data_IF_294765380605
#
_entry.id   IF_294765380605
#
_cell.length_a   1.000
_cell.length_b   1.000
_cell.length_c   1.000
_cell.angle_alpha   90.00
_cell.angle_beta   90.00
_cell.angle_gamma   90.00
#
_symmetry.space_group_name_H-M   'P 1'
#
loop_
_entity.id
_entity.type
_entity.pdbx_description
1 polymer ?
#
# COMPACT_ATOMS: atom_id res chain seq x y z
N UNK A 1 -15.95 -21.19 1.83
CA UNK A 1 -17.06 -19.96 2.40
C UNK A 1 -16.78 -19.32 2.04
N UNK A 2 -17.52 -18.17 2.07
CA UNK A 2 -17.24 -16.61 2.21
C UNK A 2 -17.28 -16.54 3.81
N UNK A 3 -16.79 -15.54 4.57
CA UNK A 3 -17.26 -15.22 6.00
C UNK A 3 -18.27 -14.63 6.16
N UNK A 4 -18.76 -14.64 7.63
CA UNK A 4 -19.87 -13.73 7.49
C UNK A 4 -19.88 -11.81 7.38
N UNK A 5 -18.58 -11.61 7.90
CA UNK A 5 -17.89 -10.16 7.42
C UNK A 5 -18.06 -9.71 5.81
N UNK A 6 -17.77 -10.91 4.99
CA UNK A 6 -17.93 -10.96 3.56
C UNK A 6 -19.03 -10.33 3.00
N UNK A 7 -20.20 -11.78 3.99
CA UNK A 7 -21.62 -11.84 3.55
C UNK A 7 -22.42 -10.15 3.71
N UNK A 8 -21.92 -9.40 5.12
CA UNK A 8 -22.82 -8.47 5.27
C UNK A 8 -22.07 -7.22 4.12
N UNK A 9 -20.84 -7.37 4.04
CA UNK A 9 -20.30 -6.42 3.02
C UNK A 9 -21.19 -6.30 1.76
N UNK A 10 -21.45 -7.94 1.15
CA UNK A 10 -21.91 -8.21 0.02
C UNK A 10 -23.62 -7.57 -0.07
N UNK A 11 -24.09 -7.28 1.17
CA UNK A 11 -25.37 -6.57 1.28
C UNK A 11 -25.04 -5.39 1.34
N UNK A 12 -24.09 -4.50 1.62
CA UNK A 12 -23.53 -3.18 1.75
C UNK A 12 -23.54 -2.41 0.34
N UNK A 13 -22.83 -3.29 -0.75
CA UNK A 13 -22.44 -2.83 -2.11
C UNK A 13 -23.52 -2.63 -2.73
N UNK A 14 -24.53 -3.45 -3.18
CA UNK A 14 -25.83 -2.40 -3.66
C UNK A 14 -26.30 -1.26 -3.47
N UNK A 15 -26.40 -0.76 -2.14
CA UNK A 15 -26.06 0.33 -1.69
C UNK A 15 -25.51 1.73 -2.16
N UNK A 16 -24.32 1.30 -2.69
CA UNK A 16 -22.96 1.90 -3.37
C UNK A 16 -22.43 1.82 -4.87
N UNK A 17 -22.71 0.77 -5.14
CA UNK A 17 -22.76 0.58 -7.20
C UNK A 17 -23.93 0.23 -7.39
N UNK A 18 -24.57 0.80 -8.83
CA UNK A 18 -25.77 0.67 -9.11
C UNK A 18 -25.80 -0.96 -9.83
N UNK A 19 -27.04 -1.31 -9.46
CA UNK A 19 -27.29 -2.61 -9.36
C UNK A 19 -27.30 -3.32 -10.73
N UNK A 20 -27.46 -2.46 -11.66
CA UNK A 20 -26.93 -2.81 -13.52
C UNK A 20 -25.53 -3.56 -13.46
N UNK A 21 -24.90 -2.51 -12.81
CA UNK A 21 -23.60 -2.62 -12.94
C UNK A 21 -23.14 -4.11 -12.04
N UNK A 22 -23.23 -3.87 -10.98
CA UNK A 22 -23.37 -5.71 -10.44
C UNK A 22 -23.85 -6.37 -10.67
N UNK A 23 -25.09 -6.68 -11.98
CA UNK A 23 -25.23 -7.86 -12.48
C UNK A 23 -24.38 -8.00 -13.48
N UNK A 24 -24.28 -7.32 -14.35
CA UNK A 24 -23.57 -7.28 -15.50
C UNK A 24 -21.91 -7.37 -15.06
N UNK A 25 -21.55 -7.76 -13.74
CA UNK A 25 -19.73 -8.02 -13.79
C UNK A 25 -19.71 -9.15 -12.47
N UNK A 26 -21.21 -9.64 -12.38
CA UNK A 26 -21.03 -10.35 -11.09
C UNK A 26 -21.68 -11.99 -11.74
N UNK A 27 -22.33 -11.68 -13.36
CA UNK A 27 -22.71 -12.92 -14.04
C UNK A 27 -22.05 -12.79 -14.98
N UNK A 28 -21.79 -14.16 -15.82
CA UNK A 28 -21.37 -14.55 -17.09
C UNK A 28 -22.41 -14.21 -18.30
N UNK A 29 -23.48 -14.44 -17.87
CA UNK A 29 -24.58 -14.62 -18.86
C UNK A 29 -24.85 -12.88 -19.00
N UNK A 30 -25.70 -12.67 -20.23
CA UNK A 30 -25.42 -11.30 -20.92
C UNK A 30 -27.15 -11.19 -20.78
N UNK A 31 -27.97 -12.45 -20.31
CA UNK A 31 -29.58 -12.19 -20.07
C UNK A 31 -30.04 -12.28 -18.38
N UNK A 32 -28.74 -12.33 -17.38
CA UNK A 32 -28.97 -11.53 -16.24
C UNK A 32 -29.63 -10.87 -15.43
N UNK A 33 -30.67 -11.03 -14.90
CA UNK A 33 -31.32 -9.71 -13.85
C UNK A 33 -31.50 -9.90 -12.59
N UNK A 34 -30.28 -10.53 -12.27
CA UNK A 34 -29.93 -10.88 -10.63
C UNK A 34 -28.80 -10.00 -10.31
N UNK A 35 -28.43 -9.93 -9.22
CA UNK A 35 -26.78 -10.01 -8.86
C UNK A 35 -26.36 -11.44 -8.42
N UNK A 36 -25.26 -12.14 -8.96
CA UNK A 36 -24.93 -13.29 -8.77
C UNK A 36 -24.18 -13.29 -7.23
N UNK A 37 -24.57 -13.02 -5.54
CA UNK A 37 -24.29 -12.96 -4.34
C UNK A 37 -23.22 -13.83 -4.17
N UNK A 38 -23.09 -15.24 -4.52
CA UNK A 38 -22.52 -15.94 -4.21
C UNK A 38 -21.23 -15.93 -4.71
N UNK A 39 -20.79 -15.08 -6.13
CA UNK A 39 -19.84 -14.36 -6.71
C UNK A 39 -19.26 -13.50 -5.98
N UNK A 40 -20.23 -12.53 -5.69
CA UNK A 40 -20.34 -11.06 -5.15
C UNK A 40 -19.27 -11.58 -3.36
N UNK A 41 -19.74 -12.08 -2.76
CA UNK A 41 -19.58 -12.48 -1.63
C UNK A 41 -18.00 -13.03 -1.60
N UNK A 42 -17.76 -14.25 -2.66
CA UNK A 42 -16.22 -14.58 -2.58
C UNK A 42 -15.04 -12.89 -3.17
N UNK A 43 -15.86 -12.18 -4.22
CA UNK A 43 -14.91 -11.03 -4.05
C UNK A 43 -14.79 -10.04 -2.78
N UNK A 44 -15.74 -9.81 -1.97
CA UNK A 44 -15.79 -8.96 -0.88
C UNK A 44 -15.12 -9.81 0.05
N UNK A 45 -14.46 -11.22 0.30
CA UNK A 45 -13.83 -11.44 0.66
C UNK A 45 -12.23 -11.74 0.32
N UNK A 46 -12.16 -11.31 -0.77
CA UNK A 46 -10.50 -11.39 -1.59
C UNK A 46 -10.31 -9.96 -1.28
N UNK A 47 -11.56 -9.16 -1.63
CA UNK A 47 -11.22 -7.70 -1.45
C UNK A 47 -10.88 -7.15 0.23
N UNK A 48 -11.50 -7.51 1.41
CA UNK A 48 -10.87 -8.05 2.64
C UNK A 48 -9.31 -8.39 2.56
N UNK A 49 -9.29 -9.15 1.75
CA UNK A 49 -7.84 -10.26 2.19
C UNK A 49 -6.72 -9.05 1.60
N UNK A 50 -6.90 -8.28 0.27
CA UNK A 50 -6.16 -7.19 -0.34
C UNK A 50 -6.18 -6.07 0.81
N UNK A 51 -7.26 -5.33 0.96
CA UNK A 51 -7.09 -4.42 2.26
C UNK A 51 -6.70 -4.65 3.00
N UNK A 52 -6.15 -5.61 3.42
CA UNK A 52 -5.52 -5.90 4.87
C UNK A 52 -3.98 -6.18 4.37
N UNK A 53 -3.57 -6.42 3.69
CA UNK A 53 -2.40 -6.90 3.18
C UNK A 53 -1.99 -4.80 2.87
N UNK A 54 -2.78 -4.74 1.87
CA UNK A 54 -2.16 -2.99 1.88
C UNK A 54 -2.50 -1.92 3.58
N UNK A 55 -3.71 -1.87 3.56
CA UNK A 55 -4.01 -0.63 4.71
C UNK A 55 -2.98 -1.07 6.16
N UNK A 56 -2.99 -2.62 6.46
CA UNK A 56 -1.89 -3.16 7.45
C UNK A 56 -2.91 -3.29 8.65
N UNK A 57 -4.57 -3.24 8.40
CA UNK A 57 -5.85 -2.72 9.11
C UNK A 57 -6.66 -4.07 9.35
N UNK A 58 -7.65 -4.44 10.31
CA UNK A 58 -8.56 -4.83 10.15
C UNK A 58 -9.49 -4.28 9.55
N UNK A 59 -10.66 -4.84 8.42
CA UNK A 59 -11.45 -3.79 7.91
C UNK A 59 -12.81 -4.04 9.11
N UNK A 60 -13.18 -2.83 8.68
CA UNK A 60 -14.47 -2.48 10.13
C UNK A 60 -16.02 -2.00 9.37
N UNK A 61 -16.85 -2.63 9.27
CA UNK A 61 -18.30 -2.69 8.12
C UNK A 61 -18.43 -1.32 8.94
N UNK A 62 -18.29 -0.80 10.21
CA UNK A 62 -19.33 0.36 11.07
C UNK A 62 -18.75 1.47 10.68
N UNK A 63 -16.77 1.18 10.07
CA UNK A 63 -16.61 2.48 9.26
C UNK A 63 -16.89 2.72 8.04
N UNK A 64 -17.21 3.73 7.61
CA UNK A 64 -17.70 4.09 6.80
C UNK A 64 -16.19 4.53 5.55
N UNK A 65 -15.57 4.88 6.00
CA UNK A 65 -13.99 4.87 5.26
C UNK A 65 -13.36 3.69 5.00
N UNK A 66 -13.67 2.50 5.68
CA UNK A 66 -13.35 1.11 4.82
C UNK A 66 -13.86 0.51 4.05
N UNK A 67 -15.44 0.85 4.50
CA UNK A 67 -16.48 0.34 3.32
C UNK A 67 -16.52 1.07 1.93
N UNK A 68 -16.26 2.63 1.83
CA UNK A 68 -15.75 3.24 0.59
C UNK A 68 -14.74 2.73 0.30
N UNK A 69 -13.36 2.48 1.05
CA UNK A 69 -12.54 1.57 0.18
C UNK A 69 -12.33 0.37 -0.44
N UNK A 70 -13.10 -0.67 0.47
CA UNK A 70 -13.17 -2.03 0.09
C UNK A 70 -14.10 -2.10 -0.79
N UNK A 71 -15.39 -1.37 -1.23
CA UNK A 71 -16.12 -0.76 -2.55
C UNK A 71 -15.49 -1.33 -3.78
N UNK A 72 -14.58 0.18 -3.67
CA UNK A 72 -13.41 0.27 -5.04
C UNK A 72 -13.12 -0.99 -5.12
N UNK A 73 -12.40 -1.64 -4.27
CA UNK A 73 -11.22 -2.97 -4.35
C UNK A 73 -12.09 -4.24 -4.96
N UNK A 74 -13.66 -4.13 -4.36
CA UNK A 74 -14.52 -4.93 -5.21
C UNK A 74 -14.79 -4.77 -6.51
N UNK A 75 -14.62 -3.55 -7.06
CA UNK A 75 -15.12 -3.22 -8.55
C UNK A 75 -13.53 -3.46 -9.22
N UNK A 76 -12.54 -3.31 -8.76
CA UNK A 76 -11.58 -3.89 -9.13
C UNK A 76 -11.49 -5.21 -9.22
N UNK A 77 -11.53 -6.23 -8.63
CA UNK A 77 -11.70 -7.28 -8.62
C UNK A 77 -12.29 -7.86 -9.64
N UNK A 78 -13.82 -7.38 -9.31
CA UNK A 78 -14.94 -7.76 -10.50
C UNK A 78 -14.49 -7.31 -11.88
N UNK A 79 -14.17 -6.47 -12.03
CA UNK A 79 -13.13 -6.16 -13.47
C UNK A 79 -12.14 -7.06 -13.88
N UNK A 80 -11.42 -7.09 -12.94
CA UNK A 80 -10.40 -8.03 -13.50
C UNK A 80 -10.93 -9.42 -13.56
N UNK A 81 -11.60 -10.29 -12.91
CA UNK A 81 -12.13 -11.12 -12.61
C UNK A 81 -13.48 -11.37 -14.50
N UNK A 82 -13.67 -10.42 -14.40
CA UNK A 82 -14.61 -10.44 -15.97
C UNK A 82 -13.48 -10.03 -17.30
N UNK A 83 -12.36 -10.06 -16.99
CA UNK A 83 -11.86 -9.71 -18.25
C UNK A 83 -12.23 -8.27 -19.11
N UNK A 84 -12.52 -6.88 -18.11
CA UNK A 84 -12.81 -5.94 -18.68
C UNK A 84 -11.22 -5.38 -19.57
N UNK A 85 -11.22 -4.32 -20.18
CA UNK A 85 -10.55 -3.59 -20.52
C UNK A 85 -9.30 -3.17 -19.40
N UNK A 86 -8.16 -3.56 -19.63
CA UNK A 86 -7.36 -2.81 -18.68
C UNK A 86 -7.10 -1.76 -18.72
N UNK A 87 -7.40 -0.85 -19.24
CA UNK A 87 -7.41 0.42 -18.86
C UNK A 87 -8.81 0.75 -17.86
N UNK A 88 -9.56 0.46 -17.73
CA UNK A 88 -11.05 0.29 -16.52
C UNK A 88 -10.55 -0.01 -15.28
N UNK A 89 -9.43 -1.68 -15.49
CA UNK A 89 -8.54 -2.07 -14.48
C UNK A 89 -7.64 -1.57 -13.74
N UNK A 90 -7.13 -0.86 -14.08
CA UNK A 90 -5.85 -0.32 -13.96
C UNK A 90 -6.59 1.17 -13.30
N UNK A 91 -7.37 1.80 -13.85
CA UNK A 91 -8.07 2.79 -13.21
C UNK A 91 -8.46 2.59 -12.01
N UNK A 92 -9.21 1.36 -11.56
CA UNK A 92 -10.55 0.77 -10.14
C UNK A 92 -8.77 0.70 -9.18
N UNK A 93 -7.81 -0.28 -9.77
CA UNK A 93 -6.58 -0.24 -9.08
C UNK A 93 -5.88 1.10 -8.38
N UNK A 94 -5.51 1.57 -9.38
CA UNK A 94 -4.86 2.72 -8.63
C UNK A 94 -6.25 3.43 -7.31
N UNK A 95 -7.29 3.32 -7.67
CA UNK A 95 -8.45 3.87 -6.67
C UNK A 95 -8.32 3.42 -5.75
N UNK A 96 -8.23 2.13 -5.82
CA UNK A 96 -8.17 0.82 -4.17
C UNK A 96 -6.99 1.71 -3.77
N UNK A 97 -5.63 1.56 -4.18
CA UNK A 97 -4.53 1.74 -3.57
C UNK A 97 -4.51 2.60 -2.95
N UNK A 98 -4.38 3.43 -4.04
CA UNK A 98 -4.63 5.09 -3.17
C UNK A 98 -5.71 5.41 -1.94
N UNK A 99 -6.75 4.58 -2.03
CA UNK A 99 -7.65 4.28 -0.74
C UNK A 99 -7.20 3.76 0.09
N UNK A 100 -6.41 2.68 0.09
CA UNK A 100 -5.83 2.15 1.22
C UNK A 100 -4.48 2.27 1.58
N UNK A 101 -3.87 3.33 0.83
CA UNK A 101 -2.66 4.15 1.25
C UNK A 101 -3.03 5.10 2.07
N UNK A 102 -4.11 5.95 2.16
CA UNK A 102 -4.62 7.07 2.69
C UNK A 102 -4.75 6.54 4.43
N UNK A 103 -5.84 5.18 4.43
CA UNK A 103 -6.30 4.52 5.41
C UNK A 103 -4.49 4.31 6.40
N UNK A 104 -3.95 3.99 5.49
CA UNK A 104 -2.33 3.18 6.51
C UNK A 104 -2.12 4.57 7.13
N UNK A 105 -1.43 5.93 6.30
CA UNK A 105 -1.20 7.18 6.54
C UNK A 105 -2.06 7.48 7.46
N UNK A 106 -3.24 7.44 7.51
CA UNK A 106 -4.17 8.15 8.77
C UNK A 106 -4.23 7.23 10.14
N UNK A 107 -3.77 6.50 9.91
CA UNK A 107 -3.51 5.29 11.44
C UNK A 107 -2.12 5.23 11.79
N UNK A 108 -0.96 5.57 11.04
CA UNK A 108 0.24 5.29 11.47
C UNK A 108 0.84 6.16 12.11
N UNK A 109 0.46 7.51 12.13
CA UNK A 109 0.67 8.68 13.86
C UNK A 109 0.00 8.35 14.84
N UNK A 110 -1.14 7.93 14.71
CA UNK A 110 -1.78 6.99 15.97
C UNK A 110 -0.47 6.03 16.24
N UNK A 111 -0.40 4.63 15.64
CA UNK A 111 1.09 4.33 16.01
C UNK A 111 2.12 4.16 16.11
N UNK A 112 2.49 5.52 16.30
CA UNK A 112 3.75 6.76 16.32
C UNK A 112 3.50 7.10 18.09
N UNK A 113 2.45 7.01 18.19
CA UNK A 113 2.10 7.97 19.66
C UNK A 113 1.92 6.86 20.53
N UNK A 114 1.98 5.63 20.36
CA UNK A 114 2.04 4.16 20.93
C UNK A 114 3.41 3.94 21.89
N UNK A 115 4.45 4.14 20.88
CA UNK A 115 5.68 3.73 20.94
C UNK A 115 6.06 4.64 22.36
N UNK A 116 6.87 4.16 23.43
CA UNK A 116 7.62 5.31 23.51
C UNK A 116 9.03 5.14 22.87
N UNK A 117 8.98 5.55 22.13
CA UNK A 117 10.12 6.13 21.19
C UNK A 117 10.20 7.30 21.92
N UNK A 118 10.92 7.30 22.96
CA UNK A 118 11.40 8.83 23.62
C UNK A 118 11.40 9.85 22.20
N UNK A 119 11.40 10.75 22.23
CA UNK A 119 11.74 11.72 21.47
C UNK A 119 12.83 12.00 21.93
N UNK A 120 14.19 11.35 21.21
CA UNK A 120 15.36 11.98 22.16
C UNK A 120 15.09 13.29 21.66
N UNK A 121 14.86 14.45 21.77
CA UNK A 121 15.03 15.68 21.88
C UNK A 121 16.57 16.20 21.25
N UNK A 122 17.14 16.33 20.03
CA UNK A 122 18.52 15.80 19.32
C UNK A 122 18.14 17.73 20.46
N UNK A 123 19.43 17.72 21.04
CA UNK A 123 20.44 19.04 21.85
C UNK A 123 20.23 19.67 20.69
N UNK A 124 19.09 20.99 20.77
CA UNK A 124 19.75 21.92 20.34
C UNK A 124 21.38 22.54 20.23
N UNK A 125 22.11 21.80 19.48
CA UNK A 125 23.55 22.12 19.82
C UNK A 125 24.70 21.21 18.89
N UNK A 126 24.31 22.60 17.52
CA UNK A 126 25.66 22.16 16.45
C UNK A 126 24.68 21.28 15.40
N UNK A 127 24.21 21.50 14.28
CA UNK A 127 24.92 21.09 12.65
C UNK A 127 26.09 20.66 12.52
N UNK A 128 26.17 19.12 12.07
CA UNK A 128 27.58 18.83 11.76
C UNK A 128 28.11 20.26 10.48
N UNK A 129 29.41 20.50 10.67
CA UNK A 129 30.00 21.56 9.99
C UNK A 129 30.41 20.62 8.57
N UNK A 130 29.65 20.53 7.85
CA UNK A 130 29.86 19.38 6.77
C UNK A 130 30.89 20.13 5.33
N UNK A 131 31.18 21.24 6.03
CA UNK A 131 32.66 22.12 5.03
C UNK A 131 33.81 21.47 5.95
N UNK A 132 33.87 21.31 6.82
CA UNK A 132 35.58 20.31 7.13
C UNK A 132 36.13 19.33 6.32
N UNK A 133 35.16 18.27 6.05
CA UNK A 133 34.97 17.01 5.62
C UNK A 133 35.62 17.15 3.83
N UNK A 134 35.58 18.11 3.16
CA UNK A 134 36.50 18.69 2.20
C UNK A 134 37.46 18.41 1.97
N UNK A 135 38.74 18.49 3.40
CA UNK A 135 39.71 19.20 2.92
C UNK A 135 40.59 17.86 3.76
N UNK A 136 40.14 17.32 3.94
CA UNK A 136 40.68 15.79 3.97
C UNK A 136 41.23 15.01 2.80
N UNK A 137 40.34 14.72 2.08
CA UNK A 137 40.76 13.95 0.57
C UNK A 137 41.31 14.94 -0.31
N UNK A 138 42.11 16.00 0.03
CA UNK A 138 43.03 17.10 -0.86
C UNK A 138 44.28 17.29 -0.67
N UNK A 139 44.53 16.10 0.58
CA UNK A 139 45.89 16.21 1.78
C UNK A 139 46.70 14.68 1.05
N UNK A 140 45.91 13.74 0.08
CA UNK A 140 46.80 12.91 0.19
C UNK A 140 47.18 12.42 -1.42
N UNK A 141 47.78 13.27 -2.03
CA UNK A 141 48.85 13.31 -3.35
C UNK A 141 49.99 14.21 -3.37
N UNK A 142 50.82 13.86 -2.34
CA UNK A 142 52.43 13.96 -2.24
C UNK A 142 52.78 12.86 -1.68
N UNK A 143 54.23 12.28 -2.17
CA UNK A 143 54.85 11.22 -1.32
C UNK A 143 54.58 10.07 -1.69
N UNK A 144 54.81 9.52 -2.77
CA UNK A 144 54.89 7.66 -2.88
C UNK A 144 55.91 7.90 -4.14
N UNK A 145 57.40 8.11 -3.30
CA UNK A 145 58.66 7.35 -4.25
C UNK A 145 58.90 5.96 -3.36
N UNK A 146 59.35 5.21 -4.21
CA UNK A 146 59.54 3.70 -4.32
C UNK A 146 60.68 3.67 -3.52
N UNK A 147 61.15 2.63 -3.06
CA UNK A 147 62.46 1.85 -2.51
C UNK A 147 63.09 1.34 -3.42
N UNK A 148 64.16 1.73 -3.67
CA UNK A 148 65.49 1.32 -4.32
C UNK A 148 66.90 1.22 -3.04
N UNK A 149 66.89 -0.24 -3.32
CA UNK A 149 68.12 -0.70 -2.60
C UNK A 149 69.18 0.06 -2.82
N UNK A 150 69.77 -0.33 -1.58
CA UNK A 150 71.35 -0.46 -1.30
C UNK A 150 71.74 -1.65 -0.38
N UNK A 151 72.33 -2.43 -0.58
CA UNK A 151 72.93 -3.62 0.14
C UNK A 151 74.45 -3.11 0.29
N UNK A 152 75.38 -3.05 1.43
CA UNK A 152 76.23 -2.12 1.93
C UNK A 152 77.71 -3.35 1.49
N UNK A 153 78.84 -3.13 0.88
CA UNK A 153 79.80 -2.99 0.99
C UNK A 153 80.46 -4.37 1.47
N UNK A 154 81.36 -5.00 0.76
CA UNK A 154 82.44 -5.00 1.48
C UNK A 154 83.75 -5.41 0.11
#
# INVERSE_FOLDING_TARGET
MPSEKAVALGLLVPGRIKNQILIEYTNDSSTATTIDYDRLNLICEDAMGAFRGFAKVEPDLDNAMHVICLVKGIMYLLAFYSGRDSSIVDKYNKDFFMSCSSIAKLLYPFAISNSPLVQSTQKQGTLPDMDRSRTIFANGRAHGKYPSETSNYS
#
